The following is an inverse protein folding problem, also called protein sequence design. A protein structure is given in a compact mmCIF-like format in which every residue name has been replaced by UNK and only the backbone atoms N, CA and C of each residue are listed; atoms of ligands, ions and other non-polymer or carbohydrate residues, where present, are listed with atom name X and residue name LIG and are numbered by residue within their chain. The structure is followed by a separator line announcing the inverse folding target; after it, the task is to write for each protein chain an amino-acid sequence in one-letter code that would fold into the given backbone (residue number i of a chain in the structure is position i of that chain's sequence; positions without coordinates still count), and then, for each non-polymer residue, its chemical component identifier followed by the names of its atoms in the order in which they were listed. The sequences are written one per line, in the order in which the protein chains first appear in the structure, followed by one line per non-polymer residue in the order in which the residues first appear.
data_IF_375049993466
#
_entry.id   IF_375049993466
#
_cell.length_a   1.000
_cell.length_b   1.000
_cell.length_c   1.000
_cell.angle_alpha   90.00
_cell.angle_beta   90.00
_cell.angle_gamma   90.00
#
_symmetry.space_group_name_H-M   'P 1'
#
loop_
_entity.id
_entity.type
_entity.pdbx_description
1 polymer ?
#
# COMPACT_ATOMS: atom_id res chain seq x y z
N UNK A 1 -24.10 1.56 6.40
CA UNK A 1 -22.69 2.23 6.53
C UNK A 1 -21.95 1.92 5.45
N UNK A 2 -21.26 2.99 5.22
CA UNK A 2 -20.13 2.71 4.46
C UNK A 2 -19.55 1.93 4.49
N UNK A 3 -19.15 0.45 3.79
CA UNK A 3 -18.16 -0.16 3.62
C UNK A 3 -16.64 0.58 3.82
N UNK A 4 -16.18 0.52 4.53
CA UNK A 4 -14.69 0.81 4.71
C UNK A 4 -14.20 -0.36 4.07
N UNK A 5 -13.27 -0.01 2.55
CA UNK A 5 -12.54 -1.12 1.92
C UNK A 5 -11.65 -0.65 2.32
N UNK A 6 -11.15 -1.47 3.92
CA UNK A 6 -10.08 -1.50 4.18
C UNK A 6 -9.35 -1.97 3.48
N UNK A 7 -8.10 -1.75 3.04
CA UNK A 7 -7.34 -2.64 1.98
C UNK A 7 -6.36 -3.61 2.70
N UNK A 8 -6.13 -2.70 4.48
CA UNK A 8 -6.11 -4.27 5.34
C UNK A 8 -6.98 -5.08 5.71
N UNK A 9 -8.00 -4.95 5.16
CA UNK A 9 -8.76 -6.43 5.84
C UNK A 9 -8.69 -7.86 5.07
N UNK A 10 -7.61 -8.30 6.81
CA UNK A 10 -7.61 -9.69 6.41
C UNK A 10 -8.58 -10.82 6.57
N UNK A 11 -8.32 -11.82 5.67
CA UNK A 11 -9.32 -12.61 5.15
C UNK A 11 -9.45 -13.87 6.52
N UNK A 12 -8.68 -13.61 7.54
CA UNK A 12 -8.13 -14.53 8.56
C UNK A 12 -7.77 -13.52 9.98
N UNK A 13 -7.80 -14.38 11.12
CA UNK A 13 -7.70 -13.62 12.75
C UNK A 13 -6.57 -14.00 12.37
N UNK A 14 -5.50 -12.74 12.82
CA UNK A 14 -4.18 -12.53 13.44
C UNK A 14 -4.18 -13.14 15.06
N UNK A 15 -3.16 -13.57 15.03
CA UNK A 15 -3.13 -13.76 16.94
C UNK A 15 -2.55 -12.63 16.92
N UNK A 16 -1.48 -12.03 16.86
CA UNK A 16 -0.65 -10.62 16.81
C UNK A 16 -1.88 -9.56 16.38
N UNK A 17 -1.23 -8.40 16.65
CA UNK A 17 -2.20 -6.84 16.26
C UNK A 17 -2.09 -6.91 14.83
N UNK A 18 -3.31 -6.58 14.07
CA UNK A 18 -3.71 -6.90 12.10
C UNK A 18 -2.43 -5.72 11.87
N UNK A 19 -2.09 -4.28 12.49
CA UNK A 19 -1.27 -3.68 11.90
C UNK A 19 -0.43 -3.61 11.95
N UNK A 20 0.60 -3.87 12.78
CA UNK A 20 1.62 -4.91 13.42
C UNK A 20 2.05 -5.98 12.48
N UNK A 21 1.14 -7.19 11.99
CA UNK A 21 0.90 -8.02 11.31
C UNK A 21 1.61 -7.38 9.61
N UNK A 22 0.42 -6.41 9.33
CA UNK A 22 0.59 -5.94 7.92
C UNK A 22 2.17 -4.64 7.77
N UNK A 23 2.20 -4.13 8.46
CA UNK A 23 3.72 -3.25 8.87
C UNK A 23 4.57 -4.32 8.27
N UNK A 24 5.00 -5.32 9.15
CA UNK A 24 6.22 -6.67 8.93
C UNK A 24 6.24 -6.79 8.06
N UNK A 25 5.06 -7.57 7.17
CA UNK A 25 5.02 -7.81 5.81
C UNK A 25 5.42 -6.98 4.84
N UNK A 26 4.57 -5.69 4.77
CA UNK A 26 4.94 -4.69 3.80
C UNK A 26 6.53 -4.29 3.86
N UNK A 27 7.11 -3.97 5.37
CA UNK A 27 8.77 -4.18 5.42
C UNK A 27 9.32 -4.96 4.83
N UNK A 28 9.24 -6.47 4.50
CA UNK A 28 9.67 -7.68 4.52
C UNK A 28 9.60 -7.60 2.90
N UNK A 29 8.50 -7.20 2.26
CA UNK A 29 8.01 -7.15 0.67
C UNK A 29 8.88 -5.90 0.26
N UNK A 30 8.94 -4.94 0.75
CA UNK A 30 9.51 -3.71 0.86
C UNK A 30 11.29 -4.01 0.43
N UNK A 31 11.86 -4.86 1.72
CA UNK A 31 13.04 -5.21 1.73
C UNK A 31 13.45 -6.35 0.41
N UNK A 32 12.61 -6.93 0.32
CA UNK A 32 12.61 -7.85 -0.92
C UNK A 32 12.86 -7.21 -1.97
N UNK A 33 11.79 -6.40 -2.44
CA UNK A 33 11.55 -5.74 -3.69
C UNK A 33 12.12 -4.18 -3.93
N UNK A 34 13.60 -3.99 -2.81
CA UNK A 34 14.06 -2.48 -3.30
C UNK A 34 14.05 -2.14 -4.44
N UNK A 35 13.72 -0.62 -4.45
CA UNK A 35 13.58 -0.12 -6.20
C UNK A 35 15.42 -0.27 -7.22
N UNK A 36 15.85 -1.19 -6.27
CA UNK A 36 17.25 -1.44 -6.80
C UNK A 36 17.27 -3.03 -7.46
N UNK A 37 16.01 -3.73 -6.89
CA UNK A 37 16.26 -5.09 -7.65
C UNK A 37 17.34 -5.69 -6.74
N UNK A 38 18.21 -5.04 -5.89
CA UNK A 38 19.45 -5.84 -5.71
C UNK A 38 19.21 -7.25 -4.44
N UNK A 39 18.44 -7.03 -3.43
CA UNK A 39 18.34 -8.21 -2.44
C UNK A 39 17.51 -9.05 -3.21
N UNK A 40 16.49 -8.73 -4.12
CA UNK A 40 15.67 -10.09 -5.20
C UNK A 40 16.46 -10.83 -5.71
N UNK A 41 17.61 -10.06 -6.31
CA UNK A 41 18.47 -10.60 -7.62
C UNK A 41 19.95 -11.66 -6.93
N UNK A 42 20.14 -11.28 -5.78
CA UNK A 42 21.38 -12.05 -4.50
C UNK A 42 20.21 -13.03 -4.11
N UNK A 43 18.95 -12.61 -3.94
CA UNK A 43 18.25 -14.51 -3.59
C UNK A 43 17.90 -15.09 -4.44
N UNK A 44 17.47 -15.13 -6.05
CA UNK A 44 17.77 -15.98 -6.88
C UNK A 44 19.06 -16.47 -7.08
N UNK A 45 19.98 -15.44 -7.10
CA UNK A 45 21.35 -16.30 -7.32
C UNK A 45 21.95 -17.45 -5.92
N UNK A 46 21.15 -16.69 -4.79
CA UNK A 46 21.50 -17.73 -4.13
C UNK A 46 20.44 -19.41 -3.73
N UNK A 47 19.07 -19.12 -5.04
CA UNK A 47 18.67 -20.30 -5.19
C UNK A 47 19.23 -21.41 -6.35
N UNK A 48 19.74 -20.28 -7.53
CA UNK A 48 20.05 -21.08 -8.54
C UNK A 48 21.75 -21.89 -8.08
N UNK A 49 21.94 -21.22 -7.05
CA UNK A 49 23.20 -22.08 -6.46
C UNK A 49 23.00 -23.20 -5.81
N UNK A 50 21.87 -23.67 -5.24
CA UNK A 50 21.47 -24.71 -4.63
C UNK A 50 20.56 -25.36 -5.44
N UNK A 51 19.93 -25.13 -6.42
CA UNK A 51 19.28 -25.76 -7.21
C UNK A 51 20.28 -26.87 -8.70
N UNK A 52 19.92 -27.93 -7.95
CA UNK A 52 20.55 -29.59 -9.01
C UNK A 52 19.63 -28.84 -10.38
N UNK A 53 20.14 -28.66 -11.72
CA UNK A 53 19.54 -28.73 -13.31
C UNK A 53 19.11 -29.93 -13.30
N UNK A 54 17.38 -30.06 -13.12
CA UNK A 54 16.94 -31.09 -13.41
C UNK A 54 15.92 -30.84 -14.87
N UNK A 55 15.61 -32.34 -15.94
CA UNK A 55 15.30 -31.59 -17.13
C UNK A 55 13.87 -31.14 -17.02
N UNK A 56 12.94 -31.13 -16.13
CA UNK A 56 12.14 -30.28 -15.91
C UNK A 56 12.09 -28.57 -15.87
N UNK A 57 13.13 -28.37 -15.37
CA UNK A 57 13.45 -27.01 -14.37
C UNK A 57 14.23 -25.88 -15.78
N UNK A 58 15.18 -26.98 -16.94
CA UNK A 58 15.37 -26.13 -17.88
C UNK A 58 15.12 -26.72 -19.24
N UNK A 59 13.74 -26.10 -19.87
CA UNK A 59 13.26 -26.66 -21.38
C UNK A 59 14.56 -25.80 -21.86
N UNK A 60 15.59 -26.38 -23.10
CA UNK A 60 16.11 -25.60 -23.70
C UNK A 60 14.98 -24.44 -24.55
N UNK A 61 15.22 -23.37 -24.27
CA UNK A 61 14.90 -22.18 -25.63
C UNK A 61 15.76 -21.60 -26.30
N UNK A 62 15.19 -21.50 -27.64
CA UNK A 62 15.82 -20.77 -28.79
C UNK A 62 16.67 -19.32 -28.13
N UNK A 63 18.01 -19.32 -28.75
CA UNK A 63 18.66 -18.33 -28.12
C UNK A 63 18.18 -16.79 -28.71
N UNK A 64 17.45 -16.84 -29.90
CA UNK A 64 16.49 -15.70 -30.08
C UNK A 64 15.78 -15.14 -29.02
N UNK A 65 14.94 -16.26 -28.47
CA UNK A 65 13.69 -15.67 -27.67
C UNK A 65 14.14 -15.41 -26.31
N UNK A 66 15.68 -16.23 -25.99
CA UNK A 66 16.34 -15.79 -24.66
C UNK A 66 16.93 -14.38 -24.94
N UNK A 67 17.38 -13.74 -25.82
CA UNK A 67 17.60 -12.44 -26.17
C UNK A 67 16.54 -11.53 -26.55
N UNK A 68 15.29 -11.92 -26.86
CA UNK A 68 14.65 -11.05 -27.22
C UNK A 68 13.65 -10.87 -25.52
N UNK A 69 13.65 -11.90 -24.58
CA UNK A 69 13.43 -11.75 -23.21
C UNK A 69 14.72 -11.12 -22.60
N UNK A 70 15.81 -10.68 -22.49
CA UNK A 70 16.67 -9.82 -21.91
C UNK A 70 16.37 -8.58 -22.16
N UNK A 71 16.15 -8.32 -23.55
CA UNK A 71 15.99 -6.99 -24.31
C UNK A 71 14.74 -5.97 -23.81
N UNK A 72 13.67 -7.08 -23.45
CA UNK A 72 12.43 -6.91 -23.27
C UNK A 72 12.27 -6.53 -21.55
N UNK A 73 12.88 -6.97 -21.17
CA UNK A 73 12.96 -6.76 -19.74
C UNK A 73 13.64 -5.40 -19.20
N UNK A 74 14.97 -5.42 -20.05
CA UNK A 74 16.15 -4.26 -20.02
C UNK A 74 15.59 -2.84 -20.29
N UNK A 75 14.57 -3.19 -21.32
CA UNK A 75 13.73 -1.77 -21.84
C UNK A 75 12.62 -1.33 -20.83
N UNK A 76 12.33 -2.11 -19.80
CA UNK A 76 11.13 -1.86 -18.81
C UNK A 76 11.94 -1.36 -17.24
N UNK A 77 13.22 -1.62 -17.22
CA UNK A 77 14.25 -1.60 -16.28
C UNK A 77 14.23 -0.11 -15.76
N UNK A 78 14.67 0.41 -15.14
CA UNK A 78 15.00 1.72 -14.76
C UNK A 78 16.29 2.00 -14.83
N UNK A 79 16.93 3.51 -14.99
CA UNK A 79 18.39 3.01 -14.54
C UNK A 79 18.94 2.84 -13.89
N UNK A 80 18.37 2.97 -12.50
CA UNK A 80 18.57 2.42 -10.97
C UNK A 80 18.74 0.63 -10.96
N UNK A 81 18.12 0.25 -11.73
CA UNK A 81 17.95 -1.28 -11.74
C UNK A 81 19.23 -2.17 -12.95
N UNK A 82 19.48 -0.99 -14.16
CA UNK A 82 19.95 -2.05 -15.15
C UNK A 82 21.89 -2.51 -14.74
N UNK A 83 22.30 -1.84 -13.79
CA UNK A 83 23.53 -1.90 -13.54
C UNK A 83 23.43 -3.76 -12.60
N UNK A 84 22.81 -3.89 -12.01
CA UNK A 84 22.20 -4.84 -10.71
C UNK A 84 21.65 -6.10 -11.73
N UNK A 85 21.10 -5.52 -13.04
CA UNK A 85 19.94 -6.76 -13.88
C UNK A 85 21.29 -7.61 -14.94
N UNK A 86 22.02 -6.61 -14.99
CA UNK A 86 23.53 -6.85 -16.23
C UNK A 86 24.04 -7.79 -15.54
N UNK A 87 24.22 -7.18 -13.86
CA UNK A 87 25.68 -8.27 -13.43
C UNK A 87 24.95 -9.57 -13.19
N UNK A 88 23.62 -9.49 -12.83
CA UNK A 88 22.54 -10.89 -12.32
C UNK A 88 23.02 -11.65 -13.85
N UNK A 89 22.26 -10.89 -14.86
CA UNK A 89 22.78 -11.86 -15.99
C UNK A 89 23.70 -12.20 -16.78
N UNK A 90 24.79 -12.02 -16.42
CA UNK A 90 26.06 -12.23 -16.09
C UNK A 90 26.40 -13.31 -15.57
N UNK A 91 26.60 -13.24 -14.27
CA UNK A 91 27.27 -14.04 -13.53
C UNK A 91 26.35 -15.30 -13.45
N UNK A 92 24.35 -15.38 -13.86
CA UNK A 92 24.01 -16.43 -14.26
C UNK A 92 24.61 -17.20 -15.45
N UNK A 93 25.10 -16.03 -16.74
CA UNK A 93 25.24 -16.62 -17.64
C UNK A 93 26.60 -17.71 -17.46
N UNK A 94 27.66 -17.07 -16.67
CA UNK A 94 28.80 -17.95 -16.02
C UNK A 94 29.02 -19.25 -15.33
N UNK A 95 27.80 -18.96 -14.27
CA UNK A 95 27.86 -19.65 -13.21
C UNK A 95 26.55 -21.23 -13.34
N UNK A 96 25.72 -20.20 -14.21
CA UNK A 96 24.76 -21.29 -14.13
C UNK A 96 24.10 -21.04 -15.68
N UNK A 97 24.47 -21.53 -16.57
CA UNK A 97 24.34 -21.57 -18.29
C UNK A 97 23.35 -22.41 -18.53
N UNK A 98 23.02 -22.80 -18.11
CA UNK A 98 22.07 -24.41 -17.94
C UNK A 98 20.69 -23.63 -17.50
N UNK A 99 20.72 -22.58 -16.56
CA UNK A 99 19.53 -22.33 -15.75
C UNK A 99 18.93 -20.84 -16.18
N UNK A 100 19.65 -20.03 -17.15
CA UNK A 100 19.60 -18.73 -17.64
C UNK A 100 18.14 -18.80 -18.06
N UNK A 101 17.75 -19.33 -18.70
CA UNK A 101 16.29 -19.42 -19.03
C UNK A 101 15.06 -19.05 -17.80
N UNK A 102 15.46 -19.74 -16.90
CA UNK A 102 14.57 -19.95 -15.52
C UNK A 102 15.24 -18.32 -15.11
N UNK A 103 16.38 -18.18 -14.66
CA UNK A 103 16.97 -16.64 -13.98
C UNK A 103 16.20 -15.78 -15.04
N UNK A 104 16.07 -15.58 -16.59
CA UNK A 104 15.45 -14.46 -16.62
C UNK A 104 14.20 -14.49 -16.79
N UNK A 105 13.03 -15.60 -16.32
CA UNK A 105 12.06 -15.86 -15.78
C UNK A 105 11.99 -15.04 -14.83
N UNK A 106 12.72 -15.49 -13.02
CA UNK A 106 12.86 -14.81 -12.38
C UNK A 106 12.77 -13.42 -12.66
N UNK A 107 14.07 -12.96 -13.22
CA UNK A 107 13.98 -11.51 -13.46
C UNK A 107 13.07 -10.46 -13.42
N UNK A 108 11.71 -11.12 -14.78
CA UNK A 108 10.64 -10.96 -14.60
C UNK A 108 9.61 -10.78 -13.49
N UNK A 109 9.93 -11.60 -13.37
CA UNK A 109 8.90 -11.66 -11.78
C UNK A 109 9.37 -10.86 -11.12
N UNK A 110 10.69 -10.15 -10.63
CA UNK A 110 10.93 -9.98 -9.86
C UNK A 110 10.78 -8.25 -10.11
N UNK A 111 10.47 -8.01 -11.32
CA UNK A 111 10.44 -6.06 -11.93
C UNK A 111 8.86 -6.12 -11.49
N UNK A 112 7.92 -7.25 -11.86
CA UNK A 112 6.63 -7.49 -11.72
C UNK A 112 6.27 -6.84 -10.14
N UNK A 113 6.93 -7.92 -9.25
CA UNK A 113 6.50 -8.12 -7.61
C UNK A 113 7.14 -6.42 -7.31
N UNK A 114 8.61 -5.85 -7.70
CA UNK A 114 8.79 -4.79 -7.16
C UNK A 114 8.01 -3.10 -7.64
N UNK A 115 7.36 -3.46 -8.85
CA UNK A 115 6.35 -2.62 -9.37
C UNK A 115 5.01 -2.32 -8.20
N UNK A 116 4.28 -4.04 -8.42
CA UNK A 116 3.04 -4.16 -7.63
C UNK A 116 3.56 -3.51 -5.94
N UNK A 117 4.75 -3.31 -5.57
CA UNK A 117 4.88 -3.41 -4.09
C UNK A 117 5.27 -1.89 -3.87
N UNK A 118 5.86 -0.94 -4.90
CA UNK A 118 5.70 0.64 -5.07
C UNK A 118 4.32 0.99 -5.01
N UNK A 119 3.71 0.57 -5.68
CA UNK A 119 2.05 0.71 -5.98
C UNK A 119 1.85 0.93 -4.72
N UNK A 120 1.96 -0.24 -3.91
CA UNK A 120 0.91 -0.63 -2.82
C UNK A 120 1.83 0.46 -1.72
N UNK A 121 2.96 0.97 -1.37
CA UNK A 121 3.31 1.89 -0.82
C UNK A 121 3.04 2.64 -0.67
N UNK A 122 2.74 3.54 -2.21
CA UNK A 122 2.14 4.99 -2.82
C UNK A 122 1.11 5.31 -2.37
N UNK A 123 -0.01 4.30 -2.77
CA UNK A 123 -0.96 3.90 -2.03
C UNK A 123 -1.48 4.16 -0.18
N UNK A 124 -0.76 3.30 -0.01
CA UNK A 124 -0.17 3.41 1.57
C UNK A 124 -0.06 4.90 1.88
N UNK A 125 0.71 5.32 1.60
CA UNK A 125 1.21 6.64 2.16
C UNK A 125 0.50 7.88 1.73
N UNK A 126 -0.32 7.79 0.55
CA UNK A 126 -1.66 8.35 -0.29
C UNK A 126 -2.73 8.57 1.19
N UNK A 127 -3.11 7.25 1.69
CA UNK A 127 -4.28 7.13 2.05
C UNK A 127 -3.83 7.87 4.12
N UNK A 128 -2.33 7.48 4.45
CA UNK A 128 -2.18 7.59 5.65
C UNK A 128 -1.99 9.15 5.34
N UNK A 129 -1.48 10.13 4.34
CA UNK A 129 -1.34 11.32 4.52
C UNK A 129 -3.09 12.10 4.43
N UNK A 130 -3.78 11.35 3.66
CA UNK A 130 -5.06 12.04 3.75
C UNK A 130 -6.39 11.86 5.44
N UNK A 131 -5.44 10.97 5.75
CA UNK A 131 -5.97 10.78 7.19
C UNK A 131 -5.44 11.79 8.24
N UNK A 132 -4.38 11.82 7.91
CA UNK A 132 -3.43 13.33 8.57
C UNK A 132 -3.94 14.29 8.08
N UNK A 133 -4.20 14.69 6.77
CA UNK A 133 -5.30 16.21 6.53
C UNK A 133 -6.41 16.05 7.10
N UNK A 134 -6.74 15.38 6.93
CA UNK A 134 -8.99 15.05 7.78
C UNK A 134 -8.48 15.32 9.41
N UNK A 135 -7.85 14.48 10.01
CA UNK A 135 -7.48 14.97 11.65
C UNK A 135 -7.13 17.01 11.50
N UNK A 136 -6.04 16.80 10.85
CA UNK A 136 -5.51 18.55 10.98
C UNK A 136 -6.70 19.46 10.90
N UNK A 137 -7.89 18.96 9.76
CA UNK A 137 -8.89 20.00 9.21
C UNK A 137 -9.80 19.92 10.37
N UNK A 138 -10.02 18.50 11.57
CA UNK A 138 -10.87 18.63 12.29
C UNK A 138 -10.53 19.46 13.56
N UNK A 139 -9.07 19.39 13.44
CA UNK A 139 -8.59 20.48 15.04
C UNK A 139 -8.68 21.65 14.84
N UNK A 140 -8.57 22.35 13.43
CA UNK A 140 -8.51 23.65 13.29
C UNK A 140 -10.03 23.92 12.99
N UNK A 141 -11.20 22.59 12.74
CA UNK A 141 -12.64 23.51 12.51
C UNK A 141 -12.98 23.22 14.26
N UNK A 142 -12.82 22.43 15.20
CA UNK A 142 -13.05 22.90 16.15
C UNK A 142 -12.28 24.15 17.31
N UNK A 143 -11.21 24.50 17.37
CA UNK A 143 -10.37 25.57 17.02
C UNK A 143 -10.97 27.12 16.97
N UNK A 144 -12.00 27.01 15.63
CA UNK A 144 -12.67 27.58 14.92
C UNK A 144 -14.04 27.70 14.85
N UNK A 145 -14.62 27.94 16.03
CA UNK A 145 -16.07 27.81 16.84
C UNK A 145 -16.79 29.22 16.09
N UNK A 146 -15.73 30.40 15.88
CA UNK A 146 -16.47 31.67 14.73
C UNK A 146 -17.03 31.62 13.86
N UNK A 147 -16.58 31.00 12.69
CA UNK A 147 -17.45 31.82 11.67
C UNK A 147 -17.32 30.60 10.79
N UNK A 148 -18.67 30.08 10.17
CA UNK A 148 -18.82 29.20 8.93
C UNK A 148 -18.12 29.70 7.57
N UNK A 149 -17.91 30.88 7.36
CA UNK A 149 -16.87 30.99 6.27
C UNK A 149 -15.63 31.02 6.34
N UNK A 150 -15.03 30.58 7.67
CA UNK A 150 -13.14 30.07 7.77
C UNK A 150 -13.12 28.82 8.03
N UNK A 151 -14.43 27.76 8.25
CA UNK A 151 -14.38 26.75 8.02
C UNK A 151 -13.91 26.04 6.75
N UNK A 152 -15.25 26.80 5.76
CA UNK A 152 -15.00 26.69 4.02
C UNK A 152 -13.71 26.97 3.59
N UNK A 153 -13.08 27.51 4.27
CA UNK A 153 -11.85 28.02 3.13
C UNK A 153 -10.83 27.27 3.57
N UNK A 154 -10.53 26.69 5.09
CA UNK A 154 -9.99 25.70 5.58
C UNK A 154 -10.22 24.54 5.33
N UNK A 155 -11.37 23.97 4.88
CA UNK A 155 -11.70 22.84 3.69
C UNK A 155 -11.16 23.17 2.54
N UNK A 156 -11.47 24.29 2.26
CA UNK A 156 -10.73 24.38 0.43
C UNK A 156 -8.96 23.97 -0.03
N UNK A 157 -8.70 24.70 1.35
CA UNK A 157 -6.95 24.77 1.34
C UNK A 157 -6.83 23.41 1.48
N UNK A 158 -6.95 22.39 2.52
CA UNK A 158 -6.88 20.90 2.59
C UNK A 158 -7.18 20.16 1.17
N UNK A 159 -8.25 20.47 0.37
CA UNK A 159 -8.63 19.93 -0.81
C UNK A 159 -7.58 20.37 -2.08
N UNK A 160 -6.90 21.57 -1.69
CA UNK A 160 -5.65 21.99 -2.57
C UNK A 160 -4.71 20.91 -2.20
N UNK A 161 -4.22 20.64 -1.34
CA UNK A 161 -3.07 20.38 -0.72
C UNK A 161 -3.18 18.95 -1.36
N UNK A 162 -3.97 18.39 -1.24
CA UNK A 162 -4.39 16.94 -1.38
C UNK A 162 -4.57 16.76 -3.11
N UNK A 163 -4.83 17.33 -3.40
CA UNK A 163 -5.12 17.43 -5.14
C UNK A 163 -3.73 17.51 -5.19
N UNK A 164 -2.81 18.39 -4.65
CA UNK A 164 -1.70 18.39 -4.99
C UNK A 164 -0.77 17.49 -4.96
N UNK A 165 -1.04 16.47 -4.02
CA UNK A 165 0.11 15.28 -3.52
C UNK A 165 -0.39 14.28 -4.80
N UNK A 166 -1.67 14.30 -4.79
CA UNK A 166 -1.98 13.43 -5.72
C UNK A 166 -1.54 13.46 -7.31
N UNK A 167 -0.96 14.82 -7.88
CA UNK A 167 -0.78 15.26 -9.06
C UNK A 167 1.13 14.86 -8.71
N UNK A 168 1.39 14.75 -7.57
CA UNK A 168 2.86 13.96 -7.57
C UNK A 168 3.23 12.23 -7.36
N UNK A 169 1.94 11.98 -7.04
CA UNK A 169 1.98 10.47 -7.65
C UNK A 169 2.50 10.32 -8.92
N UNK A 170 3.33 9.11 -9.78
CA UNK A 170 3.43 9.09 -10.23
C UNK A 170 2.64 8.55 -11.19
N UNK A 171 1.83 9.02 -12.71
CA UNK A 171 0.56 8.54 -13.69
C UNK A 171 0.78 7.15 -13.34
N UNK A 172 1.33 6.28 -13.55
CA UNK A 172 0.99 4.59 -13.77
C UNK A 172 0.41 4.57 -12.71
N UNK A 173 0.80 4.91 -11.82
CA UNK A 173 -0.48 4.48 -10.08
C UNK A 173 -1.24 5.07 -9.87
N UNK A 174 -1.59 6.71 -10.92
CA UNK A 174 -2.99 7.43 -10.19
C UNK A 174 -4.24 6.83 -10.78
N UNK A 175 -4.28 5.62 -11.98
CA UNK A 175 -5.24 5.13 -13.07
C UNK A 175 -5.47 3.83 -12.67
N UNK A 176 -4.56 3.13 -11.50
CA UNK A 176 -5.06 1.34 -11.74
C UNK A 176 -5.79 0.91 -10.77
N UNK A 177 -6.73 1.63 -10.62
CA UNK A 177 -8.27 1.11 -10.06
C UNK A 177 -7.88 0.56 -8.16
N UNK A 178 -6.72 1.58 -7.92
CA UNK A 178 -6.34 0.84 -6.82
C UNK A 178 -6.64 1.54 -5.42
N UNK A 179 -7.96 2.49 -5.47
CA UNK A 179 -8.79 2.84 -4.06
C UNK A 179 -8.08 4.45 -3.93
N UNK A 180 -7.40 5.25 -5.30
CA UNK A 180 -7.16 6.56 -4.96
C UNK A 180 -7.75 7.74 -5.39
N UNK A 181 -9.08 6.98 -6.42
CA UNK A 181 -10.05 7.89 -6.62
C UNK A 181 -11.31 7.84 -5.24
N UNK A 182 -11.25 6.68 -5.15
CA UNK A 182 -12.18 6.46 -3.65
C UNK A 182 -12.11 6.85 -2.95
N UNK A 183 -10.55 6.84 -2.28
CA UNK A 183 -9.52 7.51 -0.99
C UNK A 183 -10.00 9.22 -1.04
N UNK A 184 -10.17 9.51 -2.38
CA UNK A 184 -10.34 10.70 -2.76
C UNK A 184 -12.02 11.49 -2.38
N UNK A 185 -12.65 10.24 -2.85
CA UNK A 185 -14.17 11.04 -2.90
C UNK A 185 -14.43 10.55 -1.15
N UNK A 186 -13.92 9.87 -0.64
CA UNK A 186 -14.36 9.80 0.87
C UNK A 186 -14.03 10.91 1.58
N UNK A 187 -12.44 11.58 1.06
CA UNK A 187 -12.12 12.74 1.58
C UNK A 187 -12.82 14.12 1.42
N UNK A 188 -13.37 13.93 0.35
CA UNK A 188 -14.73 15.07 0.10
C UNK A 188 -15.23 15.03 0.80
N UNK A 189 -15.56 13.87 0.92
CA UNK A 189 -17.48 13.78 1.61
C UNK A 189 -17.19 14.58 2.85
N UNK A 190 -15.83 13.60 3.15
CA UNK A 190 -15.69 14.19 4.59
C UNK A 190 -15.78 15.51 5.41
N UNK A 191 -15.15 16.21 4.27
CA UNK A 191 -15.29 17.68 4.10
C UNK A 191 -16.32 17.95 4.48
N UNK A 192 -16.87 18.10 3.16
CA UNK A 192 -18.25 18.17 3.06
C UNK A 192 -19.34 18.55 3.83
N UNK A 193 -19.29 16.54 4.89
CA UNK A 193 -20.75 16.59 5.73
C UNK A 193 -20.56 17.20 6.80
N UNK A 194 -21.29 17.91 6.95
CA UNK A 194 -21.57 18.90 8.54
C UNK A 194 -21.82 17.75 9.45
N UNK A 195 -20.72 17.12 10.01
CA UNK A 195 -20.20 16.36 10.80
C UNK A 195 -20.86 16.84 12.45
N UNK A 196 -22.54 17.00 12.41
CA UNK A 196 -22.88 17.22 13.89
C UNK A 196 -22.14 16.27 14.61
N UNK A 197 -21.83 17.03 15.72
CA UNK A 197 -21.08 16.04 16.86
C UNK A 197 -22.19 15.18 17.02
N UNK A 198 -22.25 13.65 17.00
CA UNK A 198 -22.95 12.63 17.53
C UNK A 198 -22.70 12.86 19.50
N UNK A 199 -23.42 13.88 19.77
CA UNK A 199 -23.36 13.66 21.25
C UNK A 199 -23.80 12.66 22.23
N UNK A 200 -23.06 12.24 23.00
CA UNK A 200 -23.24 10.85 23.50
C UNK A 200 -24.72 10.92 24.52
N UNK A 201 -25.43 10.23 23.97
CA UNK A 201 -26.99 10.11 24.58
C UNK A 201 -27.00 8.93 25.60
N UNK A 202 -26.22 10.59 26.79
CA UNK A 202 -27.13 9.60 28.14
C UNK A 202 -28.16 9.59 28.18
N UNK A 203 -28.24 8.22 28.30
CA UNK A 203 -29.53 7.58 28.64
C UNK A 203 -29.81 7.48 30.20
N UNK A 204 -30.83 8.62 31.00
CA UNK A 204 -31.18 8.57 32.01
C UNK A 204 -31.15 7.19 32.85
N UNK A 205 -30.18 6.65 33.51
CA UNK A 205 -30.45 5.91 34.82
C UNK A 205 -31.46 5.68 35.37
N UNK A 206 -32.26 4.82 34.57
CA UNK A 206 -33.52 4.68 35.62
C UNK A 206 -33.56 3.80 36.97
N UNK A 207 -33.54 4.56 38.50
CA UNK A 207 -33.11 3.75 39.30
C UNK A 207 -32.86 4.54 40.62
N UNK A 208 -33.93 5.05 40.96
CA UNK A 208 -34.18 5.41 42.27
C UNK A 208 -35.80 5.82 42.94
N UNK A 209 -36.12 4.35 43.17
CA UNK A 209 -37.47 4.32 43.85
C UNK A 209 -37.03 4.25 45.40
N UNK A 210 -37.35 5.15 46.23
CA UNK A 210 -36.65 5.58 47.62
C UNK A 210 -37.97 6.19 48.02
N UNK A 211 -39.48 5.99 48.48
CA UNK A 211 -39.48 5.44 50.14
C UNK A 211 -41.34 5.40 50.14
N UNK A 212 -41.46 4.56 50.76
CA UNK A 212 -41.77 4.16 52.56
C UNK A 212 -43.18 4.61 52.88
N UNK A 213 -43.23 3.59 53.73
CA UNK A 213 -44.54 4.30 54.94
C UNK A 213 -46.08 3.98 54.61
N UNK A 214 -46.65 3.01 55.31
CA UNK A 214 -46.65 2.76 56.81
C UNK A 214 -48.10 2.20 57.42
N UNK A 215 -47.96 1.17 58.47
CA UNK A 215 -49.86 0.86 59.05
C UNK A 215 -50.66 0.63 58.33
N UNK A 216 -51.95 -0.09 58.93
CA UNK A 216 -52.14 -0.29 59.98
C UNK A 216 -53.17 -1.83 60.55
N UNK A 217 -54.21 -2.06 61.12
CA UNK A 217 -53.71 -2.68 62.66
C UNK A 217 -54.17 -4.13 62.79
#
# INVERSE_FOLDING_TARGET
KPVEIDATALNFKPQMDPKTLVEGYLRVVGTIYDSTLENYFDRCLTLLDNLNPVPHIYKPVSKHLLYLSIMGIRRRLTPDQLPVFSRYVAQVSKDHPRLLPLAIRLAAMGYHCEKLTRQQTVLREFKGYLDSELASFNEARWGAEAAAGEADKIGQEALQRVKARRRAIPDEFRHAGDGIAESMAAFQLALSSEARPVMPVNLPVAGAADSGEAARP
#
